data_IF_197826106589
#
_entry.id   IF_197826106589
#
_cell.length_a   1.000
_cell.length_b   1.000
_cell.length_c   1.000
_cell.angle_alpha   90.00
_cell.angle_beta   90.00
_cell.angle_gamma   90.00
#
_symmetry.space_group_name_H-M   'P 1'
#
loop_
_entity.id
_entity.type
_entity.pdbx_description
1 polymer ?
#
# COMPACT_ATOMS: atom_id res chain seq x y z
N UNK A 1 17.77 -19.23 14.50
CA UNK A 1 16.60 -20.47 14.38
C UNK A 1 15.17 -19.54 14.01
N UNK A 2 15.10 -18.99 15.24
CA UNK A 2 13.49 -18.18 15.07
C UNK A 2 13.45 -17.33 14.08
N UNK A 3 13.90 -16.54 13.13
CA UNK A 3 13.97 -15.89 12.30
C UNK A 3 13.45 -16.99 10.62
N UNK A 4 14.25 -18.10 10.47
CA UNK A 4 14.12 -18.88 9.57
C UNK A 4 12.85 -20.11 9.95
N UNK A 5 12.13 -20.33 10.73
CA UNK A 5 11.41 -21.01 11.38
C UNK A 5 9.92 -19.55 11.00
N UNK A 6 10.14 -19.01 11.00
CA UNK A 6 8.89 -17.72 11.29
C UNK A 6 9.16 -17.59 9.67
N UNK A 7 9.97 -17.39 9.12
CA UNK A 7 9.84 -17.29 7.35
C UNK A 7 9.41 -18.85 6.81
N UNK A 8 9.69 -19.61 7.29
CA UNK A 8 8.88 -21.12 6.72
C UNK A 8 7.35 -21.20 7.23
N UNK A 9 7.05 -20.78 8.62
CA UNK A 9 5.71 -20.45 8.83
C UNK A 9 4.69 -19.61 7.90
N UNK A 10 5.46 -18.43 7.47
CA UNK A 10 5.08 -17.51 6.38
C UNK A 10 4.87 -17.76 5.38
N UNK A 11 5.62 -18.72 4.65
CA UNK A 11 4.92 -19.49 3.61
C UNK A 11 4.24 -20.36 3.76
N UNK A 12 4.11 -20.87 4.59
CA UNK A 12 2.67 -22.45 4.93
C UNK A 12 1.79 -21.27 5.12
N UNK A 13 1.90 -20.64 5.76
CA UNK A 13 0.60 -19.45 5.84
C UNK A 13 -0.16 -19.21 4.46
N UNK A 14 1.19 -18.37 3.61
CA UNK A 14 0.62 -18.30 2.39
C UNK A 14 -0.09 -19.15 1.35
N UNK A 15 0.56 -20.77 1.92
CA UNK A 15 0.08 -21.65 0.53
C UNK A 15 -1.41 -21.95 1.37
N UNK A 16 -1.42 -22.40 2.30
CA UNK A 16 -2.64 -22.47 3.32
C UNK A 16 -4.34 -21.23 2.68
N UNK A 17 -3.47 -20.18 3.16
CA UNK A 17 -4.63 -18.99 2.62
C UNK A 17 -4.58 -19.19 1.21
N UNK A 18 -4.30 -19.59 0.25
CA UNK A 18 -3.98 -19.39 -1.27
C UNK A 18 -4.58 -20.69 -1.58
N UNK A 19 -4.86 -21.34 -1.05
CA UNK A 19 -5.02 -23.63 -0.89
C UNK A 19 -7.07 -22.96 -0.35
N UNK A 20 -7.09 -21.91 0.84
CA UNK A 20 -8.49 -21.64 0.83
C UNK A 20 -9.37 -20.84 -0.39
N UNK A 21 -8.51 -19.77 -0.83
CA UNK A 21 -9.31 -18.52 -1.60
C UNK A 21 -9.41 -19.32 -3.29
N UNK A 22 -8.54 -20.28 -3.33
CA UNK A 22 -9.11 -21.26 -4.16
C UNK A 22 -10.35 -22.47 -4.25
N UNK A 23 -10.77 -22.49 -3.41
CA UNK A 23 -11.91 -23.04 -3.27
C UNK A 23 -11.41 -24.78 -2.00
N UNK A 24 -10.43 -24.76 -2.06
CA UNK A 24 -9.94 -25.84 -1.45
C UNK A 24 -10.69 -26.08 0.13
N UNK A 25 -11.05 -27.17 0.83
CA UNK A 25 -12.05 -26.92 2.31
C UNK A 25 -10.38 -26.83 3.33
N UNK A 26 -9.93 -25.95 3.64
CA UNK A 26 -9.03 -25.58 4.12
C UNK A 26 -9.34 -25.03 6.02
N UNK A 27 -9.47 -25.49 7.41
CA UNK A 27 -10.13 -25.12 8.31
C UNK A 27 -9.95 -24.04 8.75
N UNK A 28 -10.02 -22.78 9.26
CA UNK A 28 -9.44 -21.61 9.89
C UNK A 28 -8.83 -21.71 10.92
N UNK A 29 -8.74 -22.59 11.95
CA UNK A 29 -8.02 -22.83 13.09
C UNK A 29 -6.54 -23.16 12.89
N UNK A 30 -5.96 -24.01 11.26
CA UNK A 30 -4.82 -24.42 11.65
C UNK A 30 -3.98 -22.83 11.01
N UNK A 31 -5.06 -21.96 10.36
CA UNK A 31 -4.33 -20.27 9.63
C UNK A 31 -4.38 -19.65 10.88
N UNK A 32 -5.34 -19.67 11.76
CA UNK A 32 -5.30 -18.72 13.22
C UNK A 32 -4.24 -19.41 13.66
N UNK A 33 -3.85 -20.29 13.89
CA UNK A 33 -3.09 -20.85 14.62
C UNK A 33 -1.29 -20.63 14.16
N UNK A 34 -1.54 -20.27 13.06
CA UNK A 34 -0.08 -20.24 12.53
C UNK A 34 0.26 -18.47 12.43
N UNK A 35 -0.90 -17.78 12.24
CA UNK A 35 -0.53 -16.46 12.71
C UNK A 35 0.12 -16.03 13.92
N UNK A 36 -1.08 -16.63 15.00
CA UNK A 36 -0.38 -16.50 16.12
C UNK A 36 1.25 -16.88 16.34
N UNK A 37 1.21 -18.12 16.23
CA UNK A 37 2.63 -18.42 15.96
C UNK A 37 3.90 -17.72 15.61
N UNK A 38 3.46 -17.31 14.32
CA UNK A 38 4.60 -16.07 13.52
C UNK A 38 4.48 -14.80 13.98
N UNK A 39 3.31 -14.42 14.54
CA UNK A 39 2.91 -12.91 15.91
C UNK A 39 3.84 -13.58 17.28
N UNK A 40 3.92 -14.66 17.86
CA UNK A 40 4.33 -14.82 18.83
C UNK A 40 6.39 -15.26 18.39
N UNK A 41 6.83 -15.48 17.37
CA UNK A 41 7.97 -15.98 17.02
C UNK A 41 8.97 -14.03 16.65
N UNK A 42 8.14 -13.52 15.70
CA UNK A 42 8.29 -12.32 15.02
C UNK A 42 8.68 -11.50 16.17
N UNK A 43 7.15 -11.46 17.24
CA UNK A 43 7.12 -10.35 18.12
C UNK A 43 8.57 -10.11 19.67
N UNK A 44 9.23 -11.75 19.35
CA UNK A 44 10.62 -12.12 20.27
C UNK A 44 11.64 -10.98 19.70
N UNK A 45 11.60 -10.44 18.59
CA UNK A 45 12.52 -10.06 17.56
C UNK A 45 12.48 -8.26 17.12
N UNK A 46 11.17 -8.04 17.35
CA UNK A 46 11.41 -6.93 16.84
C UNK A 46 11.36 -5.15 17.98
N UNK A 47 11.53 -4.32 17.72
CA UNK A 47 11.37 -3.05 18.36
C UNK A 47 10.61 -3.01 19.61
N UNK A 48 10.83 -2.37 20.54
CA UNK A 48 10.16 -1.76 21.45
C UNK A 48 8.59 -1.44 21.14
N UNK A 49 8.98 -0.47 19.88
CA UNK A 49 7.62 0.15 19.20
C UNK A 49 6.50 -0.89 19.07
N UNK A 50 7.02 -1.46 18.09
CA UNK A 50 6.25 -2.85 17.82
C UNK A 50 5.76 -4.10 18.48
N UNK A 51 6.42 -3.98 19.89
CA UNK A 51 5.56 -4.82 20.59
C UNK A 51 4.26 -4.33 21.83
N UNK A 52 4.57 -2.48 21.57
CA UNK A 52 3.41 -1.95 22.10
C UNK A 52 2.03 -2.22 21.30
N UNK A 53 2.24 -2.74 19.86
CA UNK A 53 0.93 -3.01 18.85
C UNK A 53 0.30 -4.55 19.66
N UNK A 54 1.38 -5.57 19.91
CA UNK A 54 1.25 -6.60 20.33
C UNK A 54 0.65 -6.64 21.90
N UNK A 55 0.62 -5.81 22.58
CA UNK A 55 0.85 -5.84 23.58
C UNK A 55 -1.25 -4.95 23.54
N UNK A 56 -1.02 -4.13 22.89
CA UNK A 56 -2.64 -3.37 22.92
C UNK A 56 -3.37 -4.41 22.04
N UNK A 57 -3.15 -5.43 21.33
CA UNK A 57 -3.99 -6.39 20.99
C UNK A 57 -4.24 -7.19 22.15
N UNK A 58 -3.61 -7.57 22.72
CA UNK A 58 -3.85 -8.61 24.11
C UNK A 58 -4.81 -8.06 24.82
N UNK A 59 -4.16 -6.56 25.30
CA UNK A 59 -5.24 -5.71 26.23
C UNK A 59 -6.38 -5.67 25.57
N UNK A 60 -6.62 -5.65 24.13
CA UNK A 60 -8.39 -5.29 23.89
C UNK A 60 -8.59 -6.73 23.91
N UNK A 61 -8.08 -7.68 23.54
CA UNK A 61 -8.59 -9.15 23.74
C UNK A 61 -9.06 -9.23 24.80
N UNK A 62 -8.67 -8.78 26.40
CA UNK A 62 -8.60 -9.04 27.27
C UNK A 62 -10.29 -8.00 28.00
N UNK A 63 -9.99 -6.73 27.81
CA UNK A 63 -10.80 -5.90 27.68
C UNK A 63 -12.17 -6.79 26.81
N UNK A 64 -12.50 -6.91 26.05
CA UNK A 64 -13.56 -7.73 25.13
C UNK A 64 -13.94 -8.60 26.32
N UNK A 65 -12.98 -9.79 26.79
CA UNK A 65 -13.58 -10.60 28.29
C UNK A 65 -13.97 -9.99 28.96
N UNK A 66 -13.53 -8.79 29.37
CA UNK A 66 -13.94 -8.13 30.81
C UNK A 66 -15.14 -7.57 30.54
N UNK A 67 -15.56 -7.34 29.25
CA UNK A 67 -17.07 -6.45 28.62
C UNK A 67 -17.92 -7.51 28.59
N UNK A 68 -17.88 -9.03 28.88
CA UNK A 68 -18.27 -10.04 28.28
C UNK A 68 -18.87 -10.18 27.02
N UNK A 69 -18.23 -9.74 26.30
CA UNK A 69 -18.59 -9.94 24.33
C UNK A 69 -17.67 -11.08 24.07
N UNK A 70 -17.68 -12.11 23.66
CA UNK A 70 -16.83 -13.02 22.46
C UNK A 70 -15.85 -12.90 22.17
N UNK A 71 -15.15 -12.99 23.41
CA UNK A 71 -13.67 -12.39 23.20
C UNK A 71 -12.47 -13.84 22.13
N UNK A 72 -13.26 -14.70 22.59
CA UNK A 72 -12.57 -15.78 21.59
C UNK A 72 -12.53 -15.88 20.36
N UNK A 73 -13.96 -16.03 19.47
CA UNK A 73 -14.63 -15.64 18.29
C UNK A 73 -14.15 -14.50 17.89
N UNK A 74 -13.96 -13.45 18.13
CA UNK A 74 -13.39 -12.05 17.47
C UNK A 74 -11.76 -12.01 17.66
N UNK A 75 -11.45 -12.70 18.78
CA UNK A 75 -9.85 -13.05 18.38
C UNK A 75 -9.20 -14.08 17.53
N UNK A 76 -10.03 -14.82 17.52
CA UNK A 76 -9.70 -15.87 16.15
C UNK A 76 -10.07 -15.28 14.78
N UNK A 77 -11.43 -14.22 14.79
CA UNK A 77 -11.58 -13.51 13.56
C UNK A 77 -10.27 -12.28 12.96
N UNK A 78 -10.02 -12.03 14.43
CA UNK A 78 -8.70 -11.17 14.31
C UNK A 78 -7.47 -11.38 13.87
N UNK A 79 -7.35 -12.83 13.94
CA UNK A 79 -6.10 -13.76 13.79
C UNK A 79 -6.27 -14.32 12.13
N UNK A 80 -7.38 -14.45 11.91
CA UNK A 80 -7.97 -14.77 10.12
C UNK A 80 -7.37 -13.75 9.28
N UNK A 81 -7.85 -12.35 10.07
CA UNK A 81 -7.81 -11.08 9.18
C UNK A 81 -6.10 -10.84 9.52
N UNK A 82 -5.68 -11.12 10.68
CA UNK A 82 -3.90 -10.51 9.87
C UNK A 82 -3.22 -11.92 9.69
N UNK A 83 -3.53 -13.03 9.19
CA UNK A 83 -3.18 -13.91 8.59
C UNK A 83 -3.43 -13.93 7.33
N UNK A 84 -4.88 -13.40 6.72
CA UNK A 84 -4.48 -12.88 5.08
C UNK A 84 -3.63 -11.27 5.14
N UNK A 85 -3.28 -10.49 6.27
CA UNK A 85 -2.66 -9.42 5.83
C UNK A 85 -1.27 -10.21 5.08
N UNK A 86 -0.90 -10.83 6.19
CA UNK A 86 0.69 -11.64 6.28
C UNK A 86 0.71 -12.31 5.39
N UNK A 87 0.09 -13.34 4.74
CA UNK A 87 -0.09 -13.95 3.45
C UNK A 87 0.15 -13.47 2.80
N UNK A 88 -0.57 -12.13 2.26
CA UNK A 88 -0.98 -11.40 1.02
C UNK A 88 0.49 -10.42 1.09
N UNK A 89 0.88 -10.02 1.97
CA UNK A 89 2.38 -9.54 2.35
C UNK A 89 3.45 -9.73 1.22
N UNK A 90 3.40 -11.72 2.17
CA UNK A 90 4.60 -12.41 1.64
C UNK A 90 4.50 -12.51 0.51
N UNK A 91 3.26 -13.03 -0.15
CA UNK A 91 2.99 -13.12 -1.42
C UNK A 91 3.77 -11.93 -2.13
N UNK A 92 3.43 -10.73 -2.29
CA UNK A 92 4.01 -9.34 -3.14
C UNK A 92 5.42 -9.51 -3.08
N UNK A 93 6.08 -9.80 -1.51
CA UNK A 93 6.78 -9.53 -1.42
C UNK A 93 8.33 -10.24 -2.33
N UNK A 94 7.62 -11.68 -2.73
CA UNK A 94 8.35 -12.58 -3.75
C UNK A 94 8.74 -11.70 -4.96
N UNK A 95 7.51 -10.89 -5.70
CA UNK A 95 7.63 -10.27 -6.52
C UNK A 95 8.92 -9.18 -6.47
N UNK A 96 8.98 -8.42 -5.35
CA UNK A 96 9.90 -7.49 -4.74
C UNK A 96 10.89 -8.23 -4.44
N UNK A 97 11.85 -8.98 -4.41
CA UNK A 97 12.59 -9.71 -4.32
C UNK A 97 13.17 -9.91 -6.15
N UNK A 98 12.12 -10.74 -7.26
CA UNK A 98 12.85 -10.74 -8.58
C UNK A 98 12.95 -9.39 -9.06
N UNK A 99 11.98 -8.41 -8.66
CA UNK A 99 12.40 -7.24 -9.32
C UNK A 99 13.74 -6.05 -8.72
N UNK A 100 14.21 -6.33 -7.40
CA UNK A 100 15.41 -5.42 -7.36
C UNK A 100 16.38 -5.57 -7.25
N UNK A 101 16.71 -7.09 -8.37
CA UNK A 101 17.90 -7.31 -8.89
C UNK A 101 18.12 -7.27 -10.43
N UNK A 102 16.77 -6.86 -11.16
CA UNK A 102 16.78 -6.26 -12.12
C UNK A 102 17.15 -5.41 -13.06
N UNK A 103 18.39 -5.69 -13.68
CA UNK A 103 19.24 -4.50 -14.65
C UNK A 103 18.08 -3.62 -15.68
N UNK A 104 16.99 -4.40 -16.06
CA UNK A 104 16.09 -3.21 -16.65
C UNK A 104 15.20 -2.59 -15.85
N UNK A 105 15.19 -2.73 -15.05
CA UNK A 105 13.91 -1.84 -13.83
C UNK A 105 14.85 -0.51 -13.54
N UNK A 106 16.22 -0.88 -13.31
CA UNK A 106 17.34 0.20 -12.68
C UNK A 106 17.25 1.13 -13.95
N UNK A 107 18.07 0.69 -15.33
CA UNK A 107 17.63 1.35 -16.39
C UNK A 107 16.32 2.31 -16.72
N UNK A 108 15.43 1.63 -15.88
CA UNK A 108 13.99 2.20 -16.38
C UNK A 108 13.73 3.32 -15.16
N UNK A 109 14.43 3.11 -13.72
CA UNK A 109 14.26 4.35 -13.26
C UNK A 109 15.53 5.36 -13.54
N UNK A 110 16.76 5.45 -13.82
CA UNK A 110 17.76 5.98 -14.23
C UNK A 110 16.88 6.88 -15.43
N UNK A 111 16.59 6.27 -15.92
CA UNK A 111 15.65 7.32 -17.58
C UNK A 111 14.80 7.76 -16.79
N UNK A 112 14.03 7.67 -15.91
CA UNK A 112 12.92 8.33 -15.63
C UNK A 112 13.54 9.70 -14.82
N UNK A 113 14.78 9.20 -14.30
CA UNK A 113 15.35 10.14 -13.37
C UNK A 113 15.96 11.47 -13.90
N UNK A 114 16.41 11.22 -15.12
CA UNK A 114 17.51 12.01 -16.03
C UNK A 114 16.53 12.76 -17.00
N UNK A 115 15.07 12.83 -16.71
CA UNK A 115 14.29 13.28 -17.81
C UNK A 115 14.03 14.82 -17.51
N UNK A 116 14.47 15.83 -18.80
CA UNK A 116 14.32 17.20 -18.86
C UNK A 116 13.28 18.04 -17.84
N UNK A 117 13.96 19.03 -17.22
CA UNK A 117 12.83 19.50 -15.84
C UNK A 117 11.05 19.94 -16.18
N UNK A 118 10.75 19.91 -17.53
CA UNK A 118 9.40 20.40 -17.74
C UNK A 118 8.97 18.59 -17.79
N UNK A 119 9.23 17.78 -18.15
CA UNK A 119 8.69 16.67 -18.08
C UNK A 119 9.02 15.80 -16.41
N UNK A 120 9.83 15.56 -16.07
CA UNK A 120 10.46 15.10 -15.18
C UNK A 120 9.57 14.67 -13.91
N UNK A 121 8.80 15.63 -13.29
CA UNK A 121 7.53 15.46 -12.52
C UNK A 121 6.40 14.64 -12.96
N UNK A 122 5.89 14.69 -14.51
CA UNK A 122 5.25 13.23 -15.01
C UNK A 122 5.52 12.52 -14.93
N UNK A 123 7.05 12.01 -15.41
CA UNK A 123 7.55 11.11 -15.28
C UNK A 123 7.91 10.13 -14.51
N UNK A 124 8.55 11.07 -13.63
CA UNK A 124 8.53 9.96 -12.14
C UNK A 124 7.16 10.01 -11.28
N UNK A 125 6.01 10.65 -11.74
CA UNK A 125 4.57 10.28 -11.19
C UNK A 125 4.17 9.11 -12.49
N UNK A 126 3.77 8.87 -12.90
CA UNK A 126 3.22 7.90 -13.91
C UNK A 126 4.50 6.79 -13.61
N UNK A 127 5.87 7.08 -13.94
CA UNK A 127 6.17 5.80 -13.99
C UNK A 127 6.84 5.14 -12.26
N UNK A 128 6.61 6.18 -10.91
CA UNK A 128 6.57 6.19 -9.55
C UNK A 128 5.17 4.83 -9.36
N UNK A 129 4.01 5.46 -10.14
CA UNK A 129 2.97 4.52 -10.15
C UNK A 129 2.98 3.00 -11.00
N UNK A 130 3.44 3.12 -12.35
CA UNK A 130 4.26 1.54 -12.22
C UNK A 130 4.71 0.64 -11.76
N UNK A 131 6.30 1.53 -10.80
CA UNK A 131 6.93 0.94 -10.04
C UNK A 131 6.22 0.35 -8.90
N UNK A 132 5.33 0.94 -7.76
CA UNK A 132 5.01 0.95 -6.84
C UNK A 132 3.95 -0.07 -7.30
N UNK A 133 2.88 -0.44 -8.03
CA UNK A 133 1.95 -1.70 -8.82
C UNK A 133 3.29 -3.25 -8.94
N UNK A 134 4.22 -3.06 -9.30
CA UNK A 134 5.22 -4.30 -9.21
C UNK A 134 6.14 -4.28 -7.46
N UNK A 135 6.56 -3.55 -7.34
CA UNK A 135 7.57 -3.58 -5.99
C UNK A 135 6.98 -2.93 -4.82
N UNK A 136 5.75 -1.94 -4.74
CA UNK A 136 5.10 -1.75 -3.61
C UNK A 136 6.49 -0.42 -3.20
N UNK A 137 6.97 -0.58 -1.96
CA UNK A 137 7.41 0.23 -0.90
C UNK A 137 8.89 0.12 -1.82
N UNK A 138 9.29 -0.97 -2.05
CA UNK A 138 10.47 -1.01 -2.93
C UNK A 138 10.64 0.53 -4.29
N UNK A 139 9.62 0.68 -4.87
CA UNK A 139 9.65 1.66 -5.98
C UNK A 139 10.19 3.17 -4.81
N UNK A 140 9.37 3.93 -3.64
CA UNK A 140 10.14 5.05 -3.32
C UNK A 140 11.62 4.52 -3.27
N UNK A 141 12.12 3.31 -2.60
CA UNK A 141 13.25 2.79 -2.09
C UNK A 141 14.32 3.13 -3.42
N UNK A 142 13.77 2.71 -4.54
CA UNK A 142 14.70 2.74 -5.89
C UNK A 142 14.58 4.32 -6.59
N UNK A 143 13.70 4.69 -6.76
CA UNK A 143 13.47 5.75 -7.63
C UNK A 143 13.70 6.89 -6.47
N UNK A 144 13.48 6.77 -5.37
CA UNK A 144 14.16 7.62 -4.18
C UNK A 144 15.68 8.10 -4.06
N UNK A 145 16.05 7.11 -4.32
CA UNK A 145 17.72 6.25 -3.89
C UNK A 145 18.36 7.64 -5.70
N UNK A 146 17.80 6.96 -6.62
CA UNK A 146 18.43 7.52 -7.49
C UNK A 146 17.96 9.06 -7.97
N UNK A 147 16.87 9.55 -7.45
CA UNK A 147 16.45 10.94 -7.57
C UNK A 147 17.57 11.24 -6.49
N UNK A 148 17.91 10.74 -5.32
CA UNK A 148 19.00 12.13 -4.71
C UNK A 148 20.07 11.93 -4.80
N UNK A 149 20.60 11.14 -5.69
CA UNK A 149 21.28 10.81 -6.37
C UNK A 149 21.72 11.54 -7.69
N UNK A 150 20.95 11.32 -8.60
CA UNK A 150 20.69 12.48 -9.53
C UNK A 150 20.72 13.89 -9.22
N UNK A 151 20.09 14.36 -8.17
CA UNK A 151 19.80 15.50 -7.72
C UNK A 151 21.74 15.92 -6.65
N UNK A 152 22.49 15.85 -6.63
CA UNK A 152 23.57 15.57 -5.77
C UNK A 152 24.54 16.47 -7.18
N UNK A 153 24.08 15.91 -8.03
CA UNK A 153 25.04 16.38 -9.52
C UNK A 153 24.84 17.70 -9.59
N UNK A 154 23.64 18.70 -9.12
CA UNK A 154 23.56 19.97 -9.17
C UNK A 154 24.38 20.77 -8.69
N UNK A 155 25.17 21.64 -8.38
CA UNK A 155 26.39 22.26 -7.85
C UNK A 155 25.94 23.37 -7.00
N UNK A 156 24.55 23.97 -7.73
CA UNK A 156 24.11 25.19 -6.26
C UNK A 156 23.08 24.52 -5.64
N UNK A 157 23.22 24.70 -4.89
CA UNK A 157 22.75 24.01 -2.74
C UNK A 157 20.84 24.32 -3.52
N UNK A 158 20.45 25.47 -4.06
CA UNK A 158 19.27 25.98 -3.34
C UNK A 158 18.44 25.51 -4.56
N UNK A 159 18.93 25.04 -5.82
CA UNK A 159 18.33 24.42 -7.05
C UNK A 159 18.27 22.90 -6.79
N UNK A 160 19.65 22.47 -6.47
CA UNK A 160 19.99 20.87 -5.46
C UNK A 160 18.38 20.79 -4.78
N UNK A 161 18.35 21.20 -3.56
CA UNK A 161 17.25 20.91 -2.94
C UNK A 161 16.44 21.53 -3.36
N UNK A 162 15.53 21.69 -4.43
CA UNK A 162 14.24 22.14 -5.01
C UNK A 162 14.27 20.82 -6.00
N UNK A 163 15.12 20.57 -6.61
CA UNK A 163 15.08 19.35 -7.25
C UNK A 163 14.59 18.54 -6.92
N UNK A 164 15.76 17.98 -5.60
CA UNK A 164 15.47 16.63 -4.86
C UNK A 164 14.23 16.83 -4.66
N UNK A 165 13.43 17.84 -3.70
CA UNK A 165 12.17 17.84 -3.20
C UNK A 165 11.34 17.33 -4.11
N UNK A 166 11.19 18.06 -5.16
CA UNK A 166 10.21 17.96 -6.35
C UNK A 166 10.31 16.51 -7.22
N UNK A 167 11.35 15.87 -6.85
CA UNK A 167 11.43 14.35 -7.84
C UNK A 167 10.64 13.56 -6.64
N UNK A 168 11.15 13.66 -5.37
CA UNK A 168 11.05 13.37 -4.20
C UNK A 168 9.20 12.60 -4.26
N UNK A 169 8.43 14.01 -4.40
CA UNK A 169 7.34 14.51 -3.90
C UNK A 169 6.54 13.67 -5.24
N UNK A 170 7.20 13.63 -6.35
CA UNK A 170 6.49 13.09 -7.23
C UNK A 170 6.55 11.62 -7.42
N UNK A 171 7.66 11.24 -7.00
CA UNK A 171 8.10 9.65 -6.50
C UNK A 171 6.85 9.17 -5.68
N UNK A 172 6.41 9.90 -4.77
CA UNK A 172 5.77 9.76 -3.77
C UNK A 172 4.09 9.32 -4.13
N UNK A 173 4.00 10.66 -4.50
CA UNK A 173 2.40 10.75 -5.15
C UNK A 173 2.18 10.01 -5.80
N UNK A 174 2.84 9.67 -7.00
CA UNK A 174 2.94 8.42 -7.91
C UNK A 174 2.88 7.01 -7.23
N UNK A 175 3.56 6.74 -6.44
CA UNK A 175 3.57 5.41 -5.60
C UNK A 175 1.69 5.80 -4.95
N UNK A 176 1.05 6.87 -4.36
CA UNK A 176 0.39 6.85 -3.72
C UNK A 176 -0.84 6.86 -4.88
N UNK A 177 -0.74 7.47 -5.70
CA UNK A 177 -1.58 7.28 -6.82
C UNK A 177 -2.21 5.62 -7.46
N UNK A 178 -0.91 4.75 -7.13
CA UNK A 178 -1.27 3.04 -7.02
C UNK A 178 -2.19 2.75 -6.26
N UNK A 179 -2.49 3.21 -4.94
CA UNK A 179 -3.15 2.48 -3.85
C UNK A 179 -5.18 2.39 -4.56
N UNK A 180 -5.33 3.63 -4.63
CA UNK A 180 -7.21 3.41 -5.01
C UNK A 180 -7.75 1.98 -5.80
N UNK A 181 -6.30 2.39 -6.60
CA UNK A 181 -7.05 1.14 -7.86
C UNK A 181 -6.14 0.12 -7.85
N UNK A 182 -5.24 -0.60 -7.23
CA UNK A 182 -4.24 -1.37 -7.90
C UNK A 182 -4.79 -2.74 -6.80
N UNK A 183 -4.70 -3.91 -7.20
CA UNK A 183 -5.30 -5.07 -7.05
C UNK A 183 -4.46 -5.65 -6.08
N UNK A 184 -3.18 -5.16 -5.59
CA UNK A 184 -1.85 -5.29 -5.37
C UNK A 184 -1.94 -4.57 -4.36
N UNK A 185 -2.63 -3.35 -4.00
CA UNK A 185 -2.78 -2.25 -2.54
C UNK A 185 -3.30 -3.23 -1.76
N UNK A 186 -2.62 -2.70 -0.35
CA UNK A 186 -3.29 -3.40 0.79
C UNK A 186 -4.89 -2.40 0.55
N UNK A 187 -4.47 -1.20 0.31
CA UNK A 187 -6.12 -0.26 0.10
C UNK A 187 -6.86 -0.74 -0.45
N UNK A 188 -6.94 -1.64 -1.42
CA UNK A 188 -8.36 -2.49 -2.56
C UNK A 188 -7.71 -3.51 -1.14
N UNK A 189 -6.97 -4.48 -1.32
CA UNK A 189 -7.70 -5.58 -0.81
C UNK A 189 -8.13 -5.90 0.94
N UNK A 190 -7.81 -4.59 1.74
CA UNK A 190 -8.63 -4.21 3.02
C UNK A 190 -9.85 -4.03 2.72
N UNK A 191 -10.04 -3.03 1.88
CA UNK A 191 -11.56 -2.21 2.11
C UNK A 191 -12.48 -3.18 1.25
N UNK A 192 -12.03 -3.72 0.04
CA UNK A 192 -13.01 -4.79 -0.38
C UNK A 192 -13.72 -5.63 0.26
N UNK A 193 -12.36 -6.39 1.36
CA UNK A 193 -12.77 -7.21 2.15
C UNK A 193 -13.75 -7.14 3.48
N UNK A 194 -13.34 -5.64 3.67
CA UNK A 194 -14.16 -5.44 4.91
C UNK A 194 -15.94 -4.55 4.32
N UNK A 195 -16.13 -4.06 3.40
CA UNK A 195 -16.94 -3.76 2.59
C UNK A 195 -17.91 -4.74 2.26
N UNK A 196 -18.99 -4.84 2.74
CA UNK A 196 -20.22 -5.92 2.33
C UNK A 196 -20.57 -5.79 0.61
N UNK A 197 -20.66 -6.38 -0.23
CA UNK A 197 -21.03 -6.51 -1.29
C UNK A 197 -19.66 -5.78 -2.03
N UNK A 198 -18.73 -5.08 -1.74
CA UNK A 198 -17.36 -4.65 -2.32
C UNK A 198 -16.87 -5.55 -3.83
N UNK A 199 -16.67 -5.45 -4.46
CA UNK A 199 -15.43 -6.02 -5.26
C UNK A 199 -14.90 -4.85 -6.36
N UNK A 200 -13.05 -5.98 -6.52
CA UNK A 200 -12.30 -4.81 -6.86
C UNK A 200 -12.90 -4.33 -8.25
N UNK A 201 -13.33 -5.51 -9.07
CA UNK A 201 -13.65 -4.85 -10.31
C UNK A 201 -14.83 -3.49 -10.73
N UNK A 202 -15.63 -3.55 -9.86
CA UNK A 202 -16.50 -2.26 -9.43
C UNK A 202 -15.63 -1.35 -9.17
N UNK A 203 -14.28 -1.80 -8.24
CA UNK A 203 -14.14 -0.21 -7.60
C UNK A 203 -12.76 0.52 -8.68
N UNK A 204 -12.72 -0.60 -9.21
CA UNK A 204 -11.40 0.37 -10.31
C UNK A 204 -11.40 1.19 -11.10
N UNK A 205 -12.58 1.40 -11.70
CA UNK A 205 -12.36 2.61 -12.50
C UNK A 205 -12.63 3.91 -11.58
N UNK A 206 -13.54 3.90 -10.52
CA UNK A 206 -13.74 4.85 -9.91
C UNK A 206 -12.09 5.37 -9.37
N UNK A 207 -11.44 3.73 -8.89
CA UNK A 207 -10.13 3.85 -8.40
C UNK A 207 -9.46 4.72 -9.19
N UNK A 208 -9.44 4.54 -10.96
CA UNK A 208 -8.46 5.31 -11.89
C UNK A 208 -8.85 6.46 -11.47
N UNK A 209 -10.11 7.00 -11.16
CA UNK A 209 -10.47 8.81 -11.37
C UNK A 209 -9.56 9.05 -10.22
N UNK A 210 -9.64 8.61 -9.03
CA UNK A 210 -8.88 8.99 -7.55
C UNK A 210 -7.52 9.24 -8.22
N UNK A 211 -6.76 8.26 -8.90
CA UNK A 211 -5.59 7.45 -8.85
C UNK A 211 -4.51 9.33 -10.08
N UNK A 212 -6.02 9.45 -11.01
CA UNK A 212 -5.65 10.22 -12.25
C UNK A 212 -6.23 12.23 -11.10
N UNK A 213 -6.72 12.29 -10.28
CA UNK A 213 -7.02 13.15 -9.84
C UNK A 213 -5.79 13.41 -8.43
N UNK A 214 -4.98 12.46 -7.78
CA UNK A 214 -3.72 12.19 -7.35
C UNK A 214 -2.80 12.52 -8.11
N UNK A 215 -2.37 12.16 -9.41
CA UNK A 215 -1.26 12.34 -10.29
C UNK A 215 -1.33 14.09 -10.60
N UNK A 216 -2.77 14.41 -11.16
CA UNK A 216 -3.26 15.61 -11.76
C UNK A 216 -3.10 17.07 -11.09
N UNK A 217 -3.25 16.47 -9.47
CA UNK A 217 -3.00 17.79 -8.82
C UNK A 217 -1.64 18.21 -8.03
N UNK A 218 -1.07 17.26 -7.94
CA UNK A 218 0.69 17.09 -8.22
C UNK A 218 1.08 17.86 -8.83
N UNK A 219 0.69 17.58 -10.36
CA UNK A 219 1.51 17.66 -11.11
C UNK A 219 1.09 19.02 -11.83
N UNK A 220 -0.11 19.39 -11.33
CA UNK A 220 -0.66 21.24 -11.42
C UNK A 220 0.02 21.85 -10.33
N UNK A 221 0.01 21.47 -9.09
CA UNK A 221 0.54 22.20 -7.71
C UNK A 221 2.10 22.23 -8.24
N UNK A 222 3.18 21.00 -8.94
CA UNK A 222 4.35 21.39 -9.10
C UNK A 222 4.58 22.21 -10.04
N UNK A 223 3.83 22.41 -11.36
CA UNK A 223 3.73 23.21 -12.35
C UNK A 223 3.44 24.79 -12.02
N UNK A 224 2.49 25.06 -10.96
CA UNK A 224 1.94 26.34 -10.94
C UNK A 224 3.54 26.98 -10.11
N UNK A 225 3.35 26.15 -9.12
CA UNK A 225 4.56 27.06 -8.10
C UNK A 225 6.04 26.24 -8.09
N UNK A 226 6.61 26.18 -9.63
CA UNK A 226 7.78 25.78 -9.77
C UNK A 226 8.34 27.04 -9.63
N UNK A 227 9.47 27.00 -8.98
CA UNK A 227 10.80 27.97 -8.63
C UNK A 227 11.16 28.39 -9.88
N UNK A 228 11.59 29.51 -10.37
CA UNK A 228 12.07 30.29 -11.46
C UNK A 228 13.54 30.34 -11.10
N UNK A 229 14.74 29.39 -11.31
CA UNK A 229 15.59 29.56 -10.53
C UNK A 229 16.98 29.77 -11.86
N UNK A 230 17.47 30.35 -12.27
CA UNK A 230 18.65 30.81 -13.26
C UNK A 230 18.10 30.21 -14.55
N UNK A 231 19.49 30.38 -15.74
CA UNK A 231 18.90 30.12 -16.71
C UNK A 231 18.85 28.65 -16.97
N UNK A 232 18.15 28.51 -17.47
CA UNK A 232 17.85 27.26 -18.77
C UNK A 232 19.12 26.28 -18.94
N UNK A 233 19.56 25.08 -18.13
CA UNK A 233 20.88 23.71 -18.46
C UNK A 233 21.00 23.62 -19.40
N UNK A 234 21.57 23.54 -20.62
CA UNK A 234 21.99 22.82 -21.97
C UNK A 234 20.85 21.50 -21.47
N UNK A 235 19.90 21.37 -22.98
CA UNK A 235 19.32 19.91 -22.67
C UNK A 235 19.65 19.19 -23.33
N UNK A 236 20.86 18.53 -21.95
CA UNK A 236 21.20 16.96 -22.57
C UNK A 236 19.74 16.14 -22.65
N UNK A 237 19.81 15.42 -24.34
CA UNK A 237 18.91 14.75 -23.71
C UNK A 237 19.09 12.96 -22.92
N UNK A 238 17.81 12.47 -22.47
CA UNK A 238 18.14 11.37 -21.68
C UNK A 238 18.57 10.03 -22.26
N UNK A 239 20.19 9.79 -21.90
CA UNK A 239 20.59 8.25 -22.38
C UNK A 239 19.17 7.22 -22.74
N UNK A 240 18.61 6.55 -24.00
CA UNK A 240 17.70 5.71 -24.16
C UNK A 240 16.28 6.34 -24.44
N UNK A 241 15.42 5.71 -24.39
CA UNK A 241 13.90 5.90 -24.94
C UNK A 241 13.07 5.30 -24.10
N UNK A 242 11.55 5.51 -23.99
CA UNK A 242 10.50 4.54 -23.61
C UNK A 242 10.60 3.61 -23.71
N UNK A 243 11.10 2.62 -25.00
CA UNK A 243 11.10 1.38 -24.74
C UNK A 243 12.03 0.97 -23.49
N UNK A 244 12.66 1.39 -22.31
CA UNK A 244 12.99 0.85 -21.45
C UNK A 244 12.22 1.01 -20.15
N UNK A 245 10.84 1.50 -20.70
CA UNK A 245 9.94 1.44 -19.82
C UNK A 245 9.06 -0.19 -20.21
N UNK A 246 9.18 -0.98 -21.47
CA UNK A 246 8.68 -1.55 -22.19
C UNK A 246 8.61 -2.90 -21.16
N UNK A 247 9.55 -3.36 -20.81
CA UNK A 247 9.41 -4.36 -19.44
C UNK A 247 8.51 -4.67 -18.47
N UNK A 248 9.16 -3.23 -17.74
CA UNK A 248 7.76 -2.93 -17.08
C UNK A 248 6.47 -2.88 -16.98
N UNK A 249 6.17 -2.48 -18.57
CA UNK A 249 4.57 -2.38 -18.98
C UNK A 249 4.10 -3.69 -18.81
N UNK A 250 4.72 -4.48 -19.78
CA UNK A 250 4.67 -5.78 -20.17
C UNK A 250 4.42 -6.87 -18.86
N UNK A 251 5.16 -6.44 -17.63
CA UNK A 251 5.06 -7.59 -17.01
C UNK A 251 3.27 -6.97 -16.06
N UNK A 252 3.12 -5.76 -15.97
CA UNK A 252 1.86 -5.12 -15.67
C UNK A 252 0.78 -5.62 -16.59
N UNK A 253 0.71 -5.99 -17.73
CA UNK A 253 -0.63 -6.33 -18.70
C UNK A 253 -0.03 -7.47 -18.69
N UNK A 254 0.53 -8.40 -18.15
CA UNK A 254 0.65 -9.79 -18.46
C UNK A 254 0.06 -10.38 -16.64
N UNK A 255 0.22 -9.09 -15.81
CA UNK A 255 -0.43 -9.86 -14.41
C UNK A 255 -2.02 -9.28 -14.64
N UNK A 256 -2.29 -8.06 -15.36
CA UNK A 256 -3.36 -7.51 -15.54
C UNK A 256 -4.79 -8.43 -16.47
N UNK A 257 -3.63 -8.92 -17.37
CA UNK A 257 -4.67 -10.06 -18.22
C UNK A 257 -4.49 -11.23 -17.10
N UNK A 258 -3.79 -11.85 -16.81
CA UNK A 258 -3.78 -12.85 -15.88
C UNK A 258 -4.61 -13.14 -14.91
N UNK A 259 -4.66 -11.99 -14.18
CA UNK A 259 -5.77 -12.07 -12.82
C UNK A 259 -7.15 -11.90 -13.48
N UNK A 260 -7.11 -10.70 -14.38
CA UNK A 260 -8.79 -10.56 -14.68
C UNK A 260 -9.04 -11.73 -15.67
N UNK A 261 -8.30 -12.42 -16.40
CA UNK A 261 -8.82 -13.72 -17.39
C UNK A 261 -9.33 -15.13 -16.31
N UNK A 262 -8.37 -15.19 -14.97
CA UNK A 262 -8.87 -15.78 -14.07
C UNK A 262 -9.84 -15.34 -13.12
N UNK A 263 -9.91 -14.05 -12.83
CA UNK A 263 -11.09 -13.73 -12.36
C UNK A 263 -12.24 -14.36 -13.00
N UNK A 264 -12.51 -13.91 -14.29
CA UNK A 264 -13.42 -13.88 -15.44
C UNK A 264 -13.69 -15.92 -16.02
N UNK A 265 -12.68 -15.89 -15.54
CA UNK A 265 -13.28 -17.38 -16.17
C UNK A 265 -13.41 -18.69 -14.72
N UNK A 266 -13.06 -17.91 -13.88
CA UNK A 266 -12.83 -19.21 -12.32
C UNK A 266 -13.93 -18.60 -11.19
N UNK A 267 -14.33 -17.42 -11.14
CA UNK A 267 -14.83 -16.66 -10.43
C UNK A 267 -14.50 -16.34 -9.25
N UNK A 268 -13.19 -16.52 -9.11
CA UNK A 268 -12.04 -16.32 -8.05
C UNK A 268 -11.76 -14.57 -7.71
N UNK A 269 -11.82 -14.88 -6.41
CA UNK A 269 -11.77 -13.60 -5.53
C UNK A 269 -10.40 -13.11 -6.18
N UNK A 270 -10.03 -11.76 -6.55
CA UNK A 270 -8.84 -10.78 -7.26
C UNK A 270 -7.35 -10.88 -6.35
N UNK A 271 -7.83 -11.09 -5.15
CA UNK A 271 -6.86 -11.12 -3.91
C UNK A 271 -6.26 -12.43 -3.73
N UNK A 272 -7.22 -13.64 -4.00
CA UNK A 272 -6.94 -14.93 -3.95
C UNK A 272 -6.27 -15.64 -5.30
N UNK A 273 -6.18 -14.83 -6.42
CA UNK A 273 -5.09 -14.95 -7.86
C UNK A 273 -4.03 -13.92 -7.74
N UNK A 274 -4.33 -12.95 -7.20
CA UNK A 274 -2.76 -12.06 -6.71
C UNK A 274 -1.98 -13.19 -6.00
N UNK A 275 -2.54 -13.83 -4.67
CA UNK A 275 -1.73 -14.47 -4.01
C UNK A 275 -0.88 -15.67 -4.23
N UNK A 276 -1.41 -16.31 -5.90
CA UNK A 276 -0.67 -17.33 -6.18
C UNK A 276 0.14 -16.99 -7.32
N UNK A 277 -0.34 -15.65 -8.35
CA UNK A 277 0.23 -15.46 -9.87
C UNK A 277 0.80 -14.93 -9.47
N UNK A 278 1.48 -14.00 -8.15
CA UNK A 278 2.49 -12.74 -7.96
C UNK A 278 3.62 -14.19 -7.64
N UNK A 279 3.74 -14.78 -6.57
CA UNK A 279 4.67 -15.91 -6.46
C UNK A 279 5.08 -17.05 -8.13
N UNK A 280 4.20 -17.25 -8.55
CA UNK A 280 4.79 -17.56 -9.99
C UNK A 280 5.13 -17.00 -11.23
N UNK A 281 4.49 -15.76 -11.40
CA UNK A 281 5.37 -14.75 -11.66
C UNK A 281 7.04 -14.68 -11.38
N UNK A 282 7.07 -14.16 -10.25
CA UNK A 282 8.32 -13.88 -9.64
C UNK A 282 9.71 -15.10 -9.80
N UNK A 283 9.08 -16.38 -9.89
CA UNK A 283 9.67 -17.59 -9.34
C UNK A 283 9.83 -17.68 -11.10
N UNK A 284 9.00 -17.62 -12.16
CA UNK A 284 9.44 -17.81 -13.46
C UNK A 284 10.54 -16.51 -13.57
N UNK A 285 10.37 -15.01 -13.49
CA UNK A 285 11.22 -14.16 -14.14
C UNK A 285 12.71 -14.23 -13.06
N UNK A 286 12.74 -15.14 -12.24
CA UNK A 286 13.78 -15.38 -11.41
C UNK A 286 14.91 -16.52 -12.41
N UNK A 287 13.98 -17.54 -12.78
CA UNK A 287 14.60 -18.60 -13.77
C UNK A 287 14.79 -17.76 -15.53
N UNK A 288 14.28 -16.86 -15.50
CA UNK A 288 14.30 -15.84 -17.17
C UNK A 288 15.85 -15.56 -16.92
N UNK A 289 15.81 -14.49 -15.92
CA UNK A 289 16.99 -13.72 -15.44
C UNK A 289 18.22 -14.65 -15.23
N UNK A 290 18.26 -16.06 -14.60
CA UNK A 290 19.05 -16.98 -14.75
C UNK A 290 19.59 -17.22 -16.44
N UNK A 291 18.72 -17.00 -17.01
CA UNK A 291 18.91 -17.73 -18.29
C UNK A 291 19.39 -16.80 -19.39
N UNK A 292 19.40 -15.71 -19.27
CA UNK A 292 19.79 -14.36 -19.86
C UNK A 292 21.04 -13.58 -19.61
N UNK A 293 21.06 -13.53 -17.94
CA UNK A 293 22.20 -12.84 -17.66
C UNK A 293 22.84 -13.74 -16.87
N UNK A 294 24.29 -14.12 -17.22
CA UNK A 294 25.41 -14.59 -16.16
C UNK A 294 24.39 -15.23 -15.12
N UNK A 295 25.48 -16.52 -15.01
CA UNK A 295 24.72 -17.69 -14.59
C UNK A 295 25.27 -17.32 -12.87
N UNK A 296 25.55 -16.69 -12.48
CA UNK A 296 26.03 -16.63 -10.78
C UNK A 296 25.26 -16.40 -9.41
N UNK A 297 23.66 -16.56 -9.41
CA UNK A 297 23.25 -16.76 -8.33
C UNK A 297 22.27 -17.81 -8.58
N UNK A 298 22.81 -19.36 -7.53
CA UNK A 298 21.68 -20.18 -8.16
C UNK A 298 20.75 -20.11 -7.48
N UNK A 299 19.39 -20.55 -8.46
CA UNK A 299 17.77 -20.07 -7.51
C UNK A 299 17.71 -20.86 -5.68
N UNK A 300 18.77 -21.57 -5.40
CA UNK A 300 18.86 -22.26 -4.11
C UNK A 300 19.66 -21.07 -3.26
N UNK A 301 20.31 -20.42 -4.06
CA UNK A 301 21.16 -19.34 -3.17
C UNK A 301 20.15 -18.12 -3.11
N UNK A 302 19.07 -18.10 -4.13
CA UNK A 302 18.04 -16.58 -4.54
C UNK A 302 17.02 -17.09 -2.48
N UNK A 303 16.61 -18.56 -3.08
CA UNK A 303 15.79 -18.85 -1.63
C UNK A 303 16.62 -19.07 -0.52
N UNK A 304 17.38 -18.87 0.06
CA UNK A 304 18.35 -19.03 0.93
C UNK A 304 18.29 -17.45 1.79
N UNK A 305 18.55 -16.97 0.42
CA UNK A 305 18.63 -14.88 0.85
C UNK A 305 17.37 -14.69 1.00
N UNK A 306 16.09 -14.81 0.27
CA UNK A 306 14.54 -14.68 0.80
C UNK A 306 14.47 -14.57 1.61
N UNK A 307 14.61 -16.23 2.73
CA UNK A 307 14.14 -16.82 3.85
C UNK A 307 14.93 -16.08 4.87
N UNK A 308 16.08 -16.34 4.63
CA UNK A 308 16.94 -15.82 5.74
C UNK A 308 17.68 -14.18 6.17
N UNK A 309 17.33 -13.44 4.92
CA UNK A 309 17.72 -12.11 5.38
C UNK A 309 16.43 -11.48 4.70
N UNK A 310 15.62 -11.19 3.90
CA UNK A 310 14.66 -10.51 3.10
C UNK A 310 13.37 -10.86 4.28
N UNK A 311 12.58 -12.16 4.22
CA UNK A 311 11.67 -12.19 5.17
C UNK A 311 11.53 -11.74 6.62
N UNK A 312 13.28 -11.90 7.14
CA UNK A 312 13.00 -11.77 8.44
C UNK A 312 13.54 -10.12 8.77
N UNK A 313 14.08 -9.71 7.45
CA UNK A 313 14.00 -8.45 7.61
C UNK A 313 12.54 -6.96 7.65
N UNK A 314 12.04 -8.09 6.82
CA UNK A 314 10.71 -7.28 7.42
C UNK A 314 9.48 -7.76 8.18
N UNK A 315 10.26 -8.14 9.73
CA UNK A 315 9.69 -8.65 10.55
C UNK A 315 8.64 -7.93 11.77
N UNK A 316 9.27 -6.75 11.53
CA UNK A 316 8.98 -4.83 11.93
C UNK A 316 7.43 -4.59 11.19
N UNK A 317 7.94 -4.43 10.14
CA UNK A 317 6.40 -4.42 8.95
C UNK A 317 5.29 -4.94 8.86
N UNK A 318 6.09 -6.74 8.92
CA UNK A 318 4.85 -7.42 9.19
C UNK A 318 4.27 -7.56 10.79
N UNK A 319 4.94 -7.79 11.99
CA UNK A 319 4.34 -7.20 12.83
C UNK A 319 3.43 -6.21 13.14
N UNK A 320 3.29 -4.65 12.44
CA UNK A 320 2.81 -3.97 12.39
C UNK A 320 1.61 -3.71 11.70
N UNK A 321 1.62 -4.84 10.38
CA UNK A 321 0.06 -5.03 9.54
C UNK A 321 -0.15 -6.07 10.03
N UNK A 322 -0.11 -7.18 10.46
CA UNK A 322 -0.32 -7.88 11.40
C UNK A 322 -1.61 -7.39 12.53
N UNK A 323 -0.59 -6.93 13.09
CA UNK A 323 -1.13 -6.27 14.37
C UNK A 323 -2.41 -4.91 14.43
N UNK A 324 -2.41 -4.54 13.11
CA UNK A 324 -3.22 -3.26 12.87
C UNK A 324 -4.67 -4.37 11.77
N UNK A 325 -4.39 -5.15 11.46
CA UNK A 325 -5.82 -5.96 11.50
C UNK A 325 -6.59 -6.63 12.21
N UNK A 326 -5.69 -7.18 13.09
CA UNK A 326 -5.74 -7.65 14.57
C UNK A 326 -7.12 -6.92 15.39
N UNK A 327 -5.90 -5.76 15.93
CA UNK A 327 -6.83 -4.63 16.89
C UNK A 327 -7.77 -4.06 16.05
N UNK A 328 -8.13 -3.60 14.95
CA UNK A 328 -9.12 -3.13 14.49
C UNK A 328 -10.67 -3.95 14.34
N UNK A 329 -10.57 -5.08 14.09
CA UNK A 329 -11.28 -6.51 14.41
C UNK A 329 -11.75 -6.76 15.71
N UNK A 330 -10.66 -6.54 16.54
CA UNK A 330 -11.08 -6.97 18.43
C UNK A 330 -11.40 -5.62 18.63
N UNK A 331 -10.75 -4.42 18.19
CA UNK A 331 -11.59 -3.00 18.98
C UNK A 331 -12.37 -2.30 18.41
N UNK A 332 -12.99 -2.81 16.92
CA UNK A 332 -14.57 -2.08 16.26
C UNK A 332 -15.11 -2.66 17.65
N UNK A 333 -15.42 -3.72 17.96
CA UNK A 333 -16.87 -3.57 18.62
C UNK A 333 -16.69 -2.61 20.26
N UNK A 334 -15.69 -2.48 21.17
CA UNK A 334 -15.57 -1.71 21.90
C UNK A 334 -15.92 -0.62 21.37
N UNK A 335 -14.98 0.27 20.63
CA UNK A 335 -15.28 1.31 20.17
C UNK A 335 -16.98 1.57 19.04
N UNK A 336 -17.28 0.97 18.84
CA UNK A 336 -19.14 1.55 18.35
C UNK A 336 -19.62 1.74 19.55
N UNK A 337 -19.78 1.73 20.81
CA UNK A 337 -20.87 1.64 22.09
C UNK A 337 -20.18 3.15 22.35
N UNK A 338 -18.83 3.63 22.42
CA UNK A 338 -18.32 4.59 22.53
C UNK A 338 -18.46 5.90 21.37
N UNK A 339 -18.37 5.41 20.59
CA UNK A 339 -18.50 6.03 19.05
C UNK A 339 -21.00 6.53 19.20
N UNK A 340 -21.54 5.54 19.84
CA UNK A 340 -22.77 6.26 19.94
C UNK A 340 -23.19 6.81 20.95
N UNK A 341 -22.23 6.80 22.04
CA UNK A 341 -22.64 7.55 23.42
C UNK A 341 -22.23 9.21 23.20
N UNK A 342 -21.33 9.38 21.96
CA UNK A 342 -20.58 10.77 21.77
C UNK A 342 -21.54 11.50 21.09
N UNK A 343 -23.00 10.58 20.65
CA UNK A 343 -24.24 11.20 19.36
C UNK A 343 -23.32 11.23 18.23
N UNK A 344 -22.56 10.88 17.55
CA UNK A 344 -22.29 10.29 16.43
C UNK A 344 -22.09 8.70 15.66
N UNK A 345 -24.01 8.92 15.61
CA UNK A 345 -24.63 7.39 14.93
C UNK A 345 -24.31 7.93 13.67
N UNK A 346 -23.38 6.62 13.49
CA UNK A 346 -23.51 6.96 11.46
C UNK A 346 -24.83 6.73 10.87
N UNK A 347 -25.67 5.96 11.27
CA UNK A 347 -26.90 5.74 10.62
C UNK A 347 -27.56 7.00 10.88
N UNK A 348 -27.52 7.90 11.58
CA UNK A 348 -28.31 9.31 11.36
C UNK A 348 -27.66 10.01 10.89
N UNK A 349 -26.78 10.16 9.77
CA UNK A 349 -25.36 10.62 9.19
C UNK A 349 -26.51 10.62 7.55
N UNK A 350 -26.18 11.97 7.10
CA UNK A 350 -26.33 12.10 5.33
C UNK A 350 -25.51 10.89 4.77
N UNK A 351 -25.47 10.01 4.15
CA UNK A 351 -24.93 9.29 2.99
C UNK A 351 -23.65 10.22 2.68
N UNK A 352 -23.80 11.14 1.78
CA UNK A 352 -22.83 12.53 1.89
C UNK A 352 -21.95 12.73 2.68
N UNK A 353 -21.66 12.73 3.74
CA UNK A 353 -21.53 13.10 4.96
C UNK A 353 -20.32 12.09 4.89
N UNK A 354 -20.94 10.83 5.49
CA UNK A 354 -20.17 9.35 5.51
C UNK A 354 -19.27 9.19 4.49
N UNK A 355 -19.43 9.13 3.32
CA UNK A 355 -18.37 9.33 2.56
C UNK A 355 -17.13 10.31 1.86
N UNK A 356 -17.70 11.51 2.21
CA UNK A 356 -17.15 12.53 2.61
C UNK A 356 -16.05 12.48 3.53
N UNK A 357 -16.25 11.89 4.54
CA UNK A 357 -15.48 11.61 5.86
C UNK A 357 -14.91 10.82 5.89
N UNK A 358 -14.59 9.86 5.19
CA UNK A 358 -13.71 9.04 5.00
C UNK A 358 -12.68 9.40 4.21
N UNK A 359 -12.42 10.45 3.15
CA UNK A 359 -11.69 11.00 2.56
C UNK A 359 -10.63 11.81 3.65
N UNK A 360 -11.24 12.29 4.99
CA UNK A 360 -10.80 13.15 5.70
C UNK A 360 -10.53 12.19 7.17
N UNK A 361 -11.27 11.11 7.67
CA UNK A 361 -10.39 10.89 8.88
C UNK A 361 -9.47 10.03 9.01
N UNK A 362 -9.56 9.15 7.97
CA UNK A 362 -8.38 8.25 7.54
C UNK A 362 -6.94 9.59 7.58
N UNK A 363 -7.11 9.86 7.10
CA UNK A 363 -5.04 11.06 7.15
C UNK A 363 -5.42 11.61 8.66
N UNK A 364 -6.38 11.96 9.32
CA UNK A 364 -5.90 12.26 10.31
C UNK A 364 -5.89 11.62 11.62
N UNK A 365 -6.40 10.26 11.92
CA UNK A 365 -6.15 9.23 12.05
C UNK A 365 -4.77 8.57 11.80
N UNK A 366 -4.39 9.03 11.04
CA UNK A 366 -2.68 9.18 10.20
C UNK A 366 -2.02 9.86 11.06
N UNK A 367 -2.37 11.03 11.30
CA UNK A 367 -1.53 11.85 12.45
C UNK A 367 -1.19 11.85 13.75
N UNK A 368 -2.09 10.47 14.41
CA UNK A 368 -2.30 10.15 15.50
C UNK A 368 -1.07 8.57 15.73
N UNK A 369 -0.98 8.36 14.96
CA UNK A 369 -0.22 7.59 14.68
C UNK A 369 -0.51 5.81 14.19
N UNK A 370 -1.56 5.81 14.05
CA UNK A 370 -2.96 4.95 13.36
C UNK A 370 -2.31 4.91 12.07
N UNK A 371 -1.40 4.14 11.40
CA UNK A 371 -1.55 3.50 9.90
C UNK A 371 -2.65 3.29 8.93
N UNK A 372 -2.96 4.03 7.96
CA UNK A 372 -4.16 3.53 6.73
C UNK A 372 -5.14 2.01 7.36
N UNK A 373 -3.98 0.82 7.57
CA UNK A 373 -4.74 0.07 7.90
C UNK A 373 -5.35 0.07 8.72
N UNK A 374 -4.76 0.43 9.99
CA UNK A 374 -5.59 0.40 11.36
C UNK A 374 -6.71 0.94 11.43
N UNK A 375 -6.80 2.31 10.72
CA UNK A 375 -7.96 2.92 10.51
C UNK A 375 -8.83 2.55 10.10
N UNK A 376 -8.27 2.18 8.96
CA UNK A 376 -9.77 1.51 7.92
C UNK A 376 -10.31 0.59 8.74
N UNK A 377 -9.54 -0.53 9.07
CA UNK A 377 -9.72 -1.99 10.35
C UNK A 377 -10.77 -1.65 11.45
N UNK A 378 -10.59 -0.49 12.04
CA UNK A 378 -11.41 -0.01 13.15
C UNK A 378 -12.16 0.76 12.21
N UNK A 379 -12.41 1.84 11.42
CA UNK A 379 -13.76 2.33 11.31
C UNK A 379 -14.59 1.59 10.42
N UNK A 380 -13.98 0.79 9.44
CA UNK A 380 -15.07 -0.13 8.53
C UNK A 380 -16.16 -0.43 8.88
N UNK A 381 -16.09 -0.94 9.86
CA UNK A 381 -16.87 -2.17 10.53
C UNK A 381 -18.40 -1.17 11.07
N UNK A 382 -18.00 -0.02 11.67
CA UNK A 382 -18.78 1.07 12.01
C UNK A 382 -19.69 2.04 11.12
N UNK A 383 -18.95 1.54 9.60
CA UNK A 383 -19.48 2.20 8.81
C UNK A 383 -21.26 1.58 8.13
N UNK A 384 -22.32 2.16 8.21
CA UNK A 384 -23.54 1.38 7.74
C UNK A 384 -23.43 0.87 6.12
N UNK A 385 -24.46 -0.80 6.09
CA UNK A 385 -23.92 -1.30 4.90
C UNK A 385 -24.18 0.09 3.74
N UNK A 386 -23.49 -0.24 2.85
CA UNK A 386 -23.87 0.78 1.29
C UNK A 386 -25.11 0.99 1.43
N UNK A 387 -25.87 -0.41 1.32
CA UNK A 387 -27.26 -0.08 0.63
C UNK A 387 -28.37 1.00 1.71
N UNK A 388 -27.99 0.56 3.03
CA UNK A 388 -29.17 1.51 4.53
C UNK A 388 -28.65 3.05 3.45
N UNK A 389 -27.19 3.14 3.43
CA UNK A 389 -27.12 4.74 3.07
C UNK A 389 -26.98 5.17 1.57
N UNK A 390 -27.89 3.97 0.43
CA UNK A 390 -28.51 4.08 -0.49
C UNK A 390 -27.04 4.84 -1.72
N UNK A 391 -25.95 3.99 -1.60
CA UNK A 391 -24.86 4.34 -1.86
C UNK A 391 -23.90 2.98 -2.65
N UNK A 392 -23.32 2.98 -3.93
CA UNK A 392 -22.68 1.84 -4.48
C UNK A 392 -21.68 1.12 -3.62
N UNK A 393 -21.36 -0.26 -2.77
CA UNK A 393 -20.40 -0.61 -2.17
C UNK A 393 -18.75 0.03 -2.88
N UNK A 394 -18.85 0.00 -4.38
CA UNK A 394 -18.21 0.98 -4.68
C UNK A 394 -17.73 2.36 -4.69
N UNK A 395 -18.50 2.51 -4.43
CA UNK A 395 -18.55 4.60 -3.95
C UNK A 395 -17.66 4.37 -2.41
N UNK A 396 -18.01 3.82 -1.42
CA UNK A 396 -17.52 3.56 -0.04
C UNK A 396 -16.17 3.12 -0.39
N UNK A 397 -15.58 1.94 -1.15
CA UNK A 397 -14.43 1.88 -1.35
C UNK A 397 -13.52 3.26 -2.15
N UNK A 398 -14.22 3.65 -2.80
CA UNK A 398 -13.20 4.83 -3.47
C UNK A 398 -13.30 5.77 -2.41
N UNK A 399 -14.02 6.18 -1.40
CA UNK A 399 -14.03 7.12 -0.44
C UNK A 399 -12.94 6.79 0.99
N UNK A 400 -12.84 5.75 1.03
CA UNK A 400 -12.13 5.01 2.16
C UNK A 400 -10.64 4.99 0.89
N UNK A 401 -10.29 4.50 -0.58
CA UNK A 401 -9.07 4.52 -0.87
C UNK A 401 -8.46 5.93 -1.32
N UNK A 402 -9.44 6.89 -1.32
CA UNK A 402 -8.41 8.29 -1.53
C UNK A 402 -8.63 8.30 0.00
N UNK A 403 -8.96 8.44 1.03
CA UNK A 403 -8.73 8.54 2.68
C UNK A 403 -7.10 7.96 2.58
N UNK A 404 -7.07 6.94 2.73
CA UNK A 404 -5.85 6.04 2.55
C UNK A 404 -4.72 6.94 1.73
N UNK A 405 -4.82 6.87 0.18
CA UNK A 405 -3.89 7.84 -0.38
C UNK A 405 -2.91 8.83 -0.02
N UNK A 406 -4.04 9.65 0.80
CA UNK A 406 -4.38 10.95 1.22
C UNK A 406 -3.07 10.52 2.77
N UNK A 407 -3.87 9.22 3.39
CA UNK A 407 -3.10 9.43 4.32
C UNK A 407 -1.76 9.16 4.12
N UNK A 408 -1.32 8.11 3.35
CA UNK A 408 0.02 8.34 2.82
C UNK A 408 0.91 9.18 2.44
N UNK A 409 0.68 10.46 1.72
CA UNK A 409 0.82 11.44 1.81
C UNK A 409 1.17 12.36 2.97
N UNK A 410 0.63 11.90 4.28
CA UNK A 410 0.37 13.14 5.01
C UNK A 410 0.89 12.72 6.76
N UNK A 411 0.74 11.73 6.62
CA UNK A 411 1.06 11.08 8.19
C UNK A 411 2.60 10.38 8.29
N UNK A 412 2.89 11.20 9.34
CA UNK A 412 4.41 10.87 9.49
C UNK A 412 4.66 9.51 9.89
N UNK A 413 3.87 8.58 10.31
CA UNK A 413 3.85 7.32 10.35
C UNK A 413 4.36 6.44 9.40
N UNK A 414 3.90 6.70 8.43
CA UNK A 414 3.25 5.63 6.96
C UNK A 414 4.68 5.66 6.62
N UNK A 415 5.06 4.70 5.87
CA UNK A 415 6.51 3.96 5.51
C UNK A 415 6.42 5.25 4.37
N UNK A 416 5.67 5.77 3.56
CA UNK A 416 6.26 6.33 2.25
C UNK A 416 6.49 8.08 2.84
N UNK A 417 6.14 8.72 3.80
CA UNK A 417 6.66 9.86 4.49
C UNK A 417 7.82 9.34 5.34
N UNK A 418 8.39 8.33 5.89
CA UNK A 418 9.64 8.17 6.45
C UNK A 418 10.57 7.73 5.39
N UNK A 419 10.33 7.11 4.01
CA UNK A 419 11.66 7.27 3.38
C UNK A 419 11.75 8.41 2.61
N UNK A 420 10.68 8.99 2.41
CA UNK A 420 10.82 10.24 1.43
C UNK A 420 11.59 11.14 2.55
N UNK A 421 11.48 11.35 3.38
CA UNK A 421 12.13 12.01 4.74
C UNK A 421 13.39 11.83 4.98
N UNK A 422 13.71 10.53 5.00
CA UNK A 422 15.20 9.27 4.68
C UNK A 422 15.98 10.19 3.66
N UNK A 423 15.53 10.44 2.16
CA UNK A 423 16.27 10.17 1.38
C UNK A 423 16.28 12.16 1.35
N UNK A 424 15.84 12.82 1.94
CA UNK A 424 15.46 14.38 2.05
C UNK A 424 15.81 14.54 2.92
N UNK A 425 17.00 13.80 4.01
CA UNK A 425 17.36 14.87 5.33
C UNK A 425 16.32 15.39 5.85
N UNK A 426 15.21 15.12 6.10
CA UNK A 426 14.29 15.91 6.81
C UNK A 426 13.23 15.07 7.81
N UNK A 427 12.35 15.61 8.66
CA UNK A 427 11.53 14.37 9.26
C UNK A 427 10.16 14.31 8.25
N UNK A 428 9.73 13.51 8.66
CA UNK A 428 8.54 12.62 8.09
C UNK A 428 7.79 13.81 8.30
N UNK A 429 7.18 14.73 9.60
CA UNK A 429 6.43 15.19 9.97
C UNK A 429 6.18 16.36 8.56
N UNK A 430 7.67 16.92 8.70
CA UNK A 430 8.10 18.06 7.86
C UNK A 430 7.47 17.29 5.95
N UNK A 431 7.89 16.39 5.92
CA UNK A 431 7.42 15.74 4.35
C UNK A 431 5.71 15.98 4.56
N UNK A 432 5.33 15.50 5.41
CA UNK A 432 3.67 15.35 5.68
C UNK A 432 2.87 16.94 5.91
N UNK A 433 3.27 17.15 6.87
CA UNK A 433 2.77 18.63 7.02
C UNK A 433 2.99 19.63 5.56
N UNK A 434 4.35 19.97 5.70
CA UNK A 434 4.69 20.95 5.48
C UNK A 434 4.69 20.95 3.80
N UNK A 435 5.27 19.71 3.13
CA UNK A 435 5.88 19.50 1.60
C UNK A 435 4.37 19.06 1.14
N UNK A 436 3.06 18.14 1.74
CA UNK A 436 2.34 18.29 1.24
C UNK A 436 1.09 18.40 2.06
N UNK A 437 1.32 19.40 3.00
CA UNK A 437 0.40 20.26 3.85
C UNK A 437 -0.69 20.95 2.73
N UNK A 438 -0.50 21.42 1.63
CA UNK A 438 -0.93 22.61 0.96
C UNK A 438 -1.78 21.59 -0.23
N UNK A 439 -0.85 20.93 -1.10
CA UNK A 439 -1.51 19.14 -1.86
C UNK A 439 -2.03 18.54 -0.96
N UNK A 440 -2.47 18.17 0.19
CA UNK A 440 -3.82 17.30 0.77
C UNK A 440 -4.83 18.13 0.83
N UNK A 441 -4.93 19.30 1.54
CA UNK A 441 -6.02 20.59 1.25
C UNK A 441 -7.07 20.51 -0.13
N UNK A 442 -5.74 20.82 -1.20
CA UNK A 442 -6.58 20.81 -2.42
C UNK A 442 -7.12 19.04 -3.20
N UNK A 443 -6.57 18.47 -2.78
CA UNK A 443 -6.49 16.26 -3.39
C UNK A 443 -7.69 16.36 -2.62
N UNK A 444 -7.59 16.42 -1.17
CA UNK A 444 -8.50 16.32 -0.27
C UNK A 444 -10.46 16.77 -1.21
N UNK A 445 -9.94 18.36 -1.13
CA UNK A 445 -11.23 18.66 -1.89
C UNK A 445 -11.56 17.93 -3.17
N UNK A 446 -10.97 18.05 -3.77
CA UNK A 446 -11.13 17.43 -5.23
C UNK A 446 -11.68 15.88 -5.64
N UNK A 447 -10.98 15.20 -4.09
CA UNK A 447 -11.26 13.82 -4.12
C UNK A 447 -12.64 13.42 -3.27
N UNK A 448 -13.01 14.58 -2.60
CA UNK A 448 -14.18 14.45 -1.71
C UNK A 448 -15.52 14.80 -2.68
N UNK A 449 -15.13 15.64 -3.70
CA UNK A 449 -16.26 15.58 -4.96
C UNK A 449 -16.20 14.60 -5.96
N UNK A 450 -15.17 13.89 -6.11
CA UNK A 450 -15.01 13.04 -6.84
C UNK A 450 -15.93 11.88 -6.96
N UNK A 451 -15.80 11.67 -4.94
CA UNK A 451 -16.28 10.84 -4.43
C UNK A 451 -18.24 10.68 -4.27
N UNK A 452 -18.81 11.81 -4.33
CA UNK A 452 -19.43 12.24 -4.26
C UNK A 452 -20.02 12.26 -5.70
N UNK A 453 -19.50 13.48 -6.42
CA UNK A 453 -20.10 12.72 -7.70
C UNK A 453 -20.49 11.14 -7.95
N UNK A 454 -19.31 10.35 -7.91
CA UNK A 454 -19.36 9.38 -8.54
C UNK A 454 -20.58 8.28 -7.74
N UNK A 455 -20.33 8.18 -6.48
CA UNK A 455 -21.33 7.76 -5.24
C UNK A 455 -23.06 8.08 -5.47
N UNK A 456 -23.55 9.18 -6.15
CA UNK A 456 -25.13 9.65 -6.48
C UNK A 456 -25.08 10.15 -7.76
N UNK A 457 -24.23 9.81 -9.08
CA UNK A 457 -24.66 10.48 -9.79
C UNK A 457 -23.96 9.48 -11.28
N UNK A 458 -23.00 8.74 -10.48
CA UNK A 458 -22.14 7.59 -12.07
C UNK A 458 -22.08 6.60 -11.49
N UNK A 459 -22.56 6.10 -10.13
CA UNK A 459 -22.54 4.64 -9.82
C UNK A 459 -23.95 3.85 -9.96
#
# INVERSE_FOLDING_TARGET
MIDRAAAVCLIGLTVLFALREWGAAVPAAPIEALALLILALLSLRVKLTRKAFVLAGIGLSAWLALAGLDWWALSLNGLDKAAFIAAFFTALSTLRNAAETSPALRRAGLFLAAQPPGRRYAALTLGGQMFALLINYGSISLLGGLATQSARAEPDPRIRTHRMRRMLLAIQRGFLASLPWSPMAFAMAITTALIPGATWAAAVLPGIGSAAIIALSGWSMDSIFKPRLGPLPPRKPPDGSWSLLLPLLFLLVLLAVTVLGLHLALGLRIVGIVMVVVPVIALAWAILQRLGVGAEASLRQRARHYLGQELPGYRGELVLLMMAGYIGTVGAPLLQPIVLSLGLDPTALPAWVVLASMVWIIPLLGQIGMNPILGVTLIAPLIPDPATLGVTPAALVTAIGAGWALSGATSPFTATTLLIGSFANVSATHVGLRWNGGYFLVTALVLTGWVLLYGFVLS
#
